data_IF_063910498446
#
_entry.id   IF_063910498446
#
_cell.length_a   1.000
_cell.length_b   1.000
_cell.length_c   1.000
_cell.angle_alpha   90.00
_cell.angle_beta   90.00
_cell.angle_gamma   90.00
#
_symmetry.space_group_name_H-M   'P 1'
#
loop_
_entity.id
_entity.type
_entity.pdbx_description
1 polymer ?
#
# COMPACT_ATOMS: atom_id res chain seq x y z
N UNK A 1 -13.63 6.52 -1.04
CA UNK A 1 -12.53 7.65 0.22
C UNK A 1 -11.38 7.69 -0.68
N UNK A 2 -10.20 8.67 -1.11
CA UNK A 2 -9.36 9.09 -0.95
C UNK A 2 -8.87 9.74 0.30
N UNK A 3 -7.33 9.59 0.38
CA UNK A 3 -6.45 10.41 1.56
C UNK A 3 -5.15 10.27 1.03
N UNK A 4 -4.25 11.24 0.92
CA UNK A 4 -3.00 11.35 0.41
C UNK A 4 -2.16 11.71 1.84
N UNK A 5 -1.35 11.05 2.58
CA UNK A 5 -0.55 11.68 3.35
C UNK A 5 1.03 11.39 3.28
N UNK A 6 1.77 12.41 3.58
CA UNK A 6 3.18 12.61 3.21
C UNK A 6 3.39 11.73 4.54
N UNK A 7 4.54 10.88 4.37
CA UNK A 7 5.56 10.02 5.56
C UNK A 7 6.26 11.13 6.44
N UNK A 8 5.60 11.14 7.95
CA UNK A 8 6.74 12.16 8.38
C UNK A 8 8.24 11.76 8.57
N UNK A 9 8.70 10.37 8.78
CA UNK A 9 9.95 9.82 8.45
C UNK A 9 10.60 10.03 6.84
N UNK A 10 9.88 10.54 5.99
CA UNK A 10 10.01 10.12 4.50
C UNK A 10 9.58 11.37 3.66
N UNK A 11 9.60 12.90 4.42
CA UNK A 11 8.22 13.62 3.78
C UNK A 11 8.65 14.10 2.06
N UNK A 12 9.80 13.18 1.48
CA UNK A 12 9.89 12.92 -0.21
C UNK A 12 8.80 11.67 -0.73
N UNK A 13 8.08 11.00 -0.01
CA UNK A 13 7.00 9.71 -0.07
C UNK A 13 6.17 10.19 0.68
N UNK A 14 4.95 9.62 0.09
CA UNK A 14 3.12 9.85 0.22
C UNK A 14 2.77 8.65 0.17
N UNK A 15 2.04 8.56 1.02
CA UNK A 15 1.32 6.82 0.78
C UNK A 15 -0.20 7.79 0.25
N UNK A 16 -0.95 7.08 -0.66
CA UNK A 16 -2.35 7.06 -1.29
C UNK A 16 -3.34 6.32 -0.18
N UNK A 17 -4.13 6.22 0.22
CA UNK A 17 -5.19 5.22 0.78
C UNK A 17 -6.27 5.49 0.13
N UNK A 18 -6.44 4.93 -1.13
CA UNK A 18 -7.95 4.40 -1.42
C UNK A 18 -9.10 3.89 -0.48
N UNK A 19 -10.32 3.64 0.02
CA UNK A 19 -11.11 2.95 0.51
C UNK A 19 -12.21 2.94 -0.49
N UNK A 20 -12.81 1.52 -0.27
CA UNK A 20 -13.91 1.07 -1.76
C UNK A 20 -14.97 0.31 -1.27
N UNK A 21 -16.54 0.94 -0.70
CA UNK A 21 -17.63 0.17 -0.45
C UNK A 21 -18.18 -0.47 -1.58
N UNK A 22 -19.13 -1.64 -1.46
CA UNK A 22 -19.93 -2.35 -2.45
C UNK A 22 -18.84 -3.03 -3.52
N UNK A 23 -17.25 -3.44 -3.26
CA UNK A 23 -17.04 -3.96 -4.07
C UNK A 23 -17.09 -5.71 -4.50
N UNK A 24 -17.79 -5.78 -6.17
CA UNK A 24 -18.55 -6.51 -6.43
C UNK A 24 -17.16 -7.60 -6.89
N UNK A 25 -16.23 -7.08 -7.11
CA UNK A 25 -15.51 -8.11 -8.42
C UNK A 25 -13.89 -8.00 -7.80
N UNK A 26 -13.67 -8.53 -6.35
CA UNK A 26 -12.63 -8.50 -5.14
C UNK A 26 -11.78 -9.67 -5.88
N UNK A 27 -12.53 -10.90 -6.66
CA UNK A 27 -11.99 -11.88 -6.78
C UNK A 27 -10.56 -11.65 -8.24
N UNK A 28 -11.33 -10.64 -9.14
CA UNK A 28 -10.86 -10.19 -10.49
C UNK A 28 -9.66 -9.11 -10.15
N UNK A 29 -9.99 -8.08 -8.74
CA UNK A 29 -8.90 -7.43 -7.88
C UNK A 29 -7.45 -7.88 -7.96
N UNK A 30 -7.58 -9.34 -7.05
CA UNK A 30 -6.61 -9.94 -6.07
C UNK A 30 -6.15 -10.68 -7.32
N UNK A 31 -6.61 -11.19 -8.46
CA UNK A 31 -6.21 -11.86 -9.70
C UNK A 31 -4.87 -10.95 -10.43
N UNK A 32 -5.13 -9.43 -10.73
CA UNK A 32 -4.54 -8.25 -11.37
C UNK A 32 -4.09 -7.94 -10.51
N UNK A 33 -3.64 -8.23 -9.27
CA UNK A 33 -2.57 -7.85 -8.47
C UNK A 33 -1.58 -8.74 -8.14
N UNK A 34 -1.95 -9.78 -8.23
CA UNK A 34 -0.97 -11.29 -8.57
C UNK A 34 -0.26 -11.32 -9.67
N UNK A 35 -0.77 -10.36 -10.76
CA UNK A 35 -0.35 -10.75 -11.89
C UNK A 35 0.76 -9.00 -12.21
N UNK A 36 0.19 -8.53 -11.15
CA UNK A 36 1.06 -6.64 -11.41
C UNK A 36 0.21 -6.11 -11.91
N UNK A 37 -0.28 -6.15 -12.08
CA UNK A 37 -1.70 -5.06 -13.49
C UNK A 37 -1.95 -3.86 -12.30
N UNK A 38 -1.87 -3.82 -11.22
CA UNK A 38 -2.19 -2.80 -9.71
C UNK A 38 -1.00 -2.29 -9.28
N UNK A 39 -0.84 -1.29 -9.67
CA UNK A 39 0.02 -0.39 -8.56
C UNK A 39 -0.25 -0.48 -7.40
N UNK A 40 -0.03 -1.24 -6.31
CA UNK A 40 -0.56 -0.97 -4.98
C UNK A 40 -0.75 -2.44 -4.54
N UNK A 41 -1.20 -2.40 -3.00
CA UNK A 41 -1.79 -3.35 -1.92
C UNK A 41 -2.84 -3.30 -2.11
N UNK A 42 -3.48 -4.68 -2.14
CA UNK A 42 -4.87 -4.91 -1.69
C UNK A 42 -4.82 -5.19 -0.41
N UNK A 43 -5.31 -4.40 0.78
CA UNK A 43 -5.47 -4.47 2.24
C UNK A 43 -7.53 -5.20 2.48
N UNK A 44 -7.02 -6.21 3.29
CA UNK A 44 -8.70 -6.45 3.70
C UNK A 44 -8.99 -5.00 4.72
N UNK A 45 -9.99 -3.68 4.76
CA UNK A 45 -10.28 -3.31 5.75
C UNK A 45 -10.52 -3.56 7.16
N UNK A 46 -10.98 -5.33 7.28
CA UNK A 46 -11.67 -5.68 8.42
C UNK A 46 -9.95 -5.55 9.41
N UNK A 47 -9.19 -5.79 8.38
CA UNK A 47 -8.24 -6.36 9.64
C UNK A 47 -7.09 -4.85 10.25
N UNK A 48 -8.09 -3.63 9.16
CA UNK A 48 -7.09 -2.50 9.80
C UNK A 48 -8.26 -2.06 10.90
N UNK A 49 -7.57 -1.46 12.07
CA UNK A 49 -8.52 -0.28 12.77
C UNK A 49 -8.48 0.60 12.74
N UNK A 50 -7.72 1.53 11.59
CA UNK A 50 -7.83 2.90 11.36
C UNK A 50 -6.70 3.03 10.46
N UNK A 51 -6.35 4.36 10.18
CA UNK A 51 -5.25 4.55 9.17
C UNK A 51 -4.04 4.83 9.61
N UNK A 52 -3.67 5.27 11.11
CA UNK A 52 -2.44 4.97 11.41
C UNK A 52 -1.25 4.02 11.58
N UNK A 53 -2.60 2.54 11.84
CA UNK A 53 -1.10 1.56 11.01
C UNK A 53 -0.85 1.02 10.06
N UNK A 54 -2.17 1.59 9.09
CA UNK A 54 -1.68 1.38 7.75
C UNK A 54 -0.10 2.78 7.45
N UNK A 55 -0.26 3.79 7.80
CA UNK A 55 0.72 4.72 7.91
C UNK A 55 1.72 4.32 8.10
N UNK A 56 1.67 3.83 9.40
CA UNK A 56 3.50 3.23 10.05
C UNK A 56 3.91 2.21 9.06
N UNK A 57 2.86 0.91 8.77
CA UNK A 57 3.64 -0.05 7.86
C UNK A 57 3.74 0.53 6.73
N UNK A 58 3.68 1.87 6.16
CA UNK A 58 3.95 2.10 5.03
C UNK A 58 5.48 2.93 5.47
N UNK A 59 5.24 3.44 5.96
CA UNK A 59 7.17 4.08 6.16
C UNK A 59 8.21 3.01 6.92
N UNK A 60 7.43 1.95 7.60
CA UNK A 60 8.60 0.93 8.10
C UNK A 60 8.65 -0.17 6.82
N UNK A 61 7.84 -0.05 5.89
CA UNK A 61 8.20 -0.80 4.42
C UNK A 61 9.08 0.11 3.90
N UNK A 62 9.20 1.28 3.62
CA UNK A 62 9.78 2.30 2.98
C UNK A 62 11.12 2.08 3.74
N UNK A 63 11.62 2.15 5.13
CA UNK A 63 12.53 2.12 5.57
C UNK A 63 13.19 0.77 5.44
N UNK A 64 12.49 0.05 5.23
CA UNK A 64 13.29 -2.05 5.10
C UNK A 64 13.72 -1.78 3.54
N UNK A 65 12.95 -1.09 2.70
CA UNK A 65 13.55 -1.41 1.34
C UNK A 65 14.74 -0.65 1.12
N UNK A 66 14.94 0.71 1.68
CA UNK A 66 16.15 1.72 2.06
C UNK A 66 17.34 0.51 2.47
N UNK A 67 17.27 0.23 3.32
CA UNK A 67 18.07 -0.77 4.10
C UNK A 67 17.81 -1.98 3.17
N UNK A 68 17.61 -2.66 2.63
CA UNK A 68 17.59 -4.01 1.55
C UNK A 68 17.51 -5.01 2.60
N UNK A 69 16.21 -4.71 3.31
CA UNK A 69 15.52 -5.81 4.27
C UNK A 69 14.56 -5.93 4.31
N UNK A 70 13.93 -5.82 2.91
CA UNK A 70 12.31 -6.79 2.66
C UNK A 70 12.76 -8.10 2.16
N UNK A 71 11.79 -8.96 3.32
CA UNK A 71 11.94 -10.01 2.70
C UNK A 71 11.04 -10.44 1.80
N UNK A 72 9.87 -9.52 1.76
CA UNK A 72 8.85 -10.18 0.10
C UNK A 72 9.31 -9.13 -0.92
N UNK A 73 9.12 -9.89 -2.19
CA UNK A 73 9.32 -9.47 -3.54
C UNK A 73 8.52 -8.30 -3.84
N UNK A 74 8.36 -7.09 -2.98
CA UNK A 74 7.52 -6.13 -3.34
C UNK A 74 8.16 -4.99 -4.61
N UNK A 75 8.92 -5.35 -5.24
CA UNK A 75 9.86 -4.75 -6.14
C UNK A 75 8.67 -3.43 -7.33
N UNK A 76 7.80 -3.70 -7.24
CA UNK A 76 6.55 -3.14 -7.91
C UNK A 76 6.20 -1.89 -6.83
N UNK A 77 6.02 -2.07 -6.05
CA UNK A 77 5.48 -1.84 -4.95
C UNK A 77 6.09 -0.10 -4.50
N UNK A 78 6.84 -0.56 -4.65
CA UNK A 78 8.16 0.33 -3.85
C UNK A 78 9.04 1.19 -5.05
N UNK A 79 9.31 0.64 -5.88
CA UNK A 79 10.24 1.08 -6.79
C UNK A 79 9.67 2.46 -7.78
N UNK A 80 8.44 2.01 -8.00
CA UNK A 80 7.28 3.40 -9.02
C UNK A 80 7.07 4.64 -8.31
N UNK A 81 6.53 4.10 -7.47
CA UNK A 81 5.33 4.92 -7.02
C UNK A 81 5.82 4.83 -5.19
N UNK A 82 5.23 5.96 -4.92
CA UNK A 82 5.21 5.98 -2.78
C UNK A 82 3.71 5.06 -2.90
N UNK A 83 4.01 4.29 -1.70
CA UNK A 83 3.34 2.97 -1.67
C UNK A 83 1.26 3.37 -1.98
N UNK A 84 1.16 2.82 -2.74
CA UNK A 84 -0.21 2.87 -3.23
C UNK A 84 -0.84 1.74 -2.04
N UNK A 85 -1.80 1.94 -0.87
CA UNK A 85 -2.44 0.64 -0.45
C UNK A 85 -3.85 1.24 -0.63
N UNK A 86 -4.75 0.56 -1.33
CA UNK A 86 -5.82 -0.04 -1.76
C UNK A 86 -6.78 -0.74 -0.42
N UNK A 87 -7.01 0.00 0.95
CA UNK A 87 -8.14 -0.57 1.46
C UNK A 87 -9.85 -0.61 0.71
#
# INVERSE_FOLDING_TARGET
MHLTHPLELFPERSVTLLLFNGVQNAAALRKKAMEGSIEGALINPAMVSGRFPVLRAAARTIGLLGYGRLRTNCYTLCQKFGALVLV
#
